data_IF_498035747386
#
_entry.id   IF_498035747386
#
_cell.length_a   1.000
_cell.length_b   1.000
_cell.length_c   1.000
_cell.angle_alpha   90.00
_cell.angle_beta   90.00
_cell.angle_gamma   90.00
#
_symmetry.space_group_name_H-M   'P 1'
#
loop_
_entity.id
_entity.type
_entity.pdbx_description
1 polymer ?
#
# COMPACT_ATOMS: atom_id res chain seq x y z
N UNK A 1 10.42 -15.28 33.32
CA UNK A 1 10.84 -16.41 32.17
C UNK A 1 10.14 -15.25 31.21
N UNK A 2 11.29 -14.35 30.67
CA UNK A 2 12.34 -14.29 30.30
C UNK A 2 13.23 -13.28 30.37
N UNK A 3 14.20 -13.82 31.38
CA UNK A 3 15.19 -12.54 31.90
C UNK A 3 15.64 -12.12 31.12
N UNK A 4 15.92 -10.71 30.64
CA UNK A 4 17.37 -10.07 29.40
C UNK A 4 18.72 -10.30 30.20
N UNK A 5 19.14 -11.60 29.73
CA UNK A 5 20.64 -11.84 30.05
C UNK A 5 21.89 -11.04 29.54
N UNK A 6 21.07 -9.89 29.21
CA UNK A 6 22.49 -8.94 28.76
C UNK A 6 22.73 -7.65 29.28
N UNK A 7 21.74 -7.45 31.01
CA UNK A 7 22.52 -6.10 31.35
C UNK A 7 23.05 -6.64 31.82
N UNK A 8 24.28 -6.73 31.61
CA UNK A 8 25.66 -6.21 32.05
C UNK A 8 25.27 -4.82 32.95
N UNK A 9 25.35 -4.68 34.43
CA UNK A 9 25.57 -3.67 35.49
C UNK A 9 26.74 -2.45 34.35
N UNK A 10 26.19 -1.30 33.97
CA UNK A 10 26.87 -0.58 33.38
C UNK A 10 27.47 0.77 34.34
N UNK A 11 29.11 0.32 34.29
CA UNK A 11 29.68 1.21 35.72
C UNK A 11 29.94 2.62 35.17
N UNK A 12 29.45 3.05 34.29
CA UNK A 12 29.86 4.45 33.96
C UNK A 12 28.13 5.69 34.27
N UNK A 13 28.54 6.80 34.53
CA UNK A 13 27.10 7.33 34.79
C UNK A 13 26.63 7.99 33.32
N UNK A 14 25.48 8.45 33.83
CA UNK A 14 24.75 8.68 32.45
C UNK A 14 25.13 10.08 32.07
N UNK A 15 25.47 10.65 30.92
CA UNK A 15 25.99 11.49 30.58
C UNK A 15 24.83 11.89 29.75
N UNK A 16 23.66 12.80 30.24
CA UNK A 16 22.57 12.69 29.13
C UNK A 16 22.23 14.43 30.50
N UNK A 17 21.93 15.49 29.54
CA UNK A 17 21.22 16.93 30.24
C UNK A 17 21.30 17.98 28.87
N UNK A 18 20.52 16.99 28.04
CA UNK A 18 19.92 17.99 26.83
C UNK A 18 18.42 17.68 26.79
N UNK A 19 17.65 18.51 26.13
CA UNK A 19 16.05 18.87 26.30
C UNK A 19 15.67 17.67 25.53
N UNK A 20 16.66 17.30 24.69
CA UNK A 20 15.90 16.27 23.31
C UNK A 20 16.28 14.71 23.83
N UNK A 21 17.05 14.71 25.20
CA UNK A 21 17.84 13.72 24.75
C UNK A 21 16.89 12.28 25.34
N UNK A 22 15.38 12.60 25.44
CA UNK A 22 14.19 11.56 25.92
C UNK A 22 14.18 11.13 24.35
N UNK A 23 14.13 11.39 23.13
CA UNK A 23 13.64 11.04 21.95
C UNK A 23 14.41 10.34 21.71
N UNK A 24 15.62 10.03 21.87
CA UNK A 24 16.91 9.14 21.37
C UNK A 24 16.86 8.49 22.15
N UNK A 25 15.95 7.90 23.39
CA UNK A 25 15.94 7.46 24.77
C UNK A 25 17.57 7.54 25.45
N UNK A 26 17.70 6.87 26.82
CA UNK A 26 19.42 6.70 26.97
C UNK A 26 19.71 6.06 26.33
N UNK A 27 20.08 5.95 25.15
CA UNK A 27 20.66 5.02 23.71
C UNK A 27 21.90 5.62 23.45
N UNK A 28 22.73 5.12 24.38
CA UNK A 28 23.86 4.48 24.14
C UNK A 28 24.54 4.72 23.09
N UNK A 29 25.84 6.07 23.81
CA UNK A 29 27.11 6.49 23.42
C UNK A 29 27.68 4.85 24.09
N UNK A 30 27.69 4.08 23.94
CA UNK A 30 28.56 2.52 24.25
C UNK A 30 29.93 2.97 24.17
N UNK A 31 31.06 2.73 24.50
CA UNK A 31 32.22 2.53 24.63
C UNK A 31 32.01 0.83 23.77
N UNK A 32 32.66 1.17 22.54
CA UNK A 32 33.34 -0.71 22.24
C UNK A 32 33.20 -1.82 23.23
N UNK A 33 33.23 -2.61 22.98
CA UNK A 33 33.49 -4.05 23.78
C UNK A 33 35.26 -3.61 23.90
N UNK A 34 35.80 -4.09 25.47
CA UNK A 34 37.01 -3.91 26.28
C UNK A 34 38.01 -4.61 24.68
N UNK A 35 37.47 -5.56 24.01
CA UNK A 35 38.66 -6.15 22.72
C UNK A 35 38.50 -5.18 21.70
N UNK A 36 37.51 -4.61 21.65
CA UNK A 36 37.69 -3.41 20.41
C UNK A 36 38.10 -1.97 20.73
N UNK A 37 39.24 -1.68 22.25
CA UNK A 37 39.75 -0.82 21.84
C UNK A 37 39.09 0.28 22.87
N UNK A 38 38.06 0.29 23.48
CA UNK A 38 37.22 0.94 24.49
C UNK A 38 36.88 2.19 24.69
N UNK A 39 37.35 2.59 23.24
CA UNK A 39 37.19 4.41 23.05
C UNK A 39 35.53 4.52 22.65
N UNK A 40 35.23 5.61 22.87
CA UNK A 40 33.88 6.15 22.04
C UNK A 40 34.49 6.60 21.08
N UNK A 41 33.96 6.83 20.10
CA UNK A 41 34.00 7.82 19.08
C UNK A 41 32.27 8.84 19.16
N UNK A 42 33.04 9.75 19.37
CA UNK A 42 32.57 10.94 20.22
C UNK A 42 31.33 11.58 18.91
N UNK A 43 31.50 10.92 17.66
CA UNK A 43 30.38 11.77 16.96
C UNK A 43 29.60 10.85 16.06
N UNK A 44 29.97 9.07 16.83
CA UNK A 44 28.71 8.09 16.15
C UNK A 44 27.46 8.45 16.33
N UNK A 45 26.51 8.29 15.27
CA UNK A 45 25.19 8.17 15.53
C UNK A 45 24.75 6.58 15.40
N UNK A 46 24.36 6.28 16.09
CA UNK A 46 23.76 5.01 16.03
C UNK A 46 22.70 4.10 15.80
N UNK A 47 22.08 3.37 14.67
CA UNK A 47 21.27 3.17 13.70
C UNK A 47 20.21 1.87 14.15
N UNK A 48 21.19 1.11 15.58
CA UNK A 48 20.48 0.45 15.47
C UNK A 48 20.40 -1.07 14.82
N UNK A 49 21.31 -0.82 14.00
CA UNK A 49 21.50 -1.79 12.43
C UNK A 49 22.80 -2.62 12.89
N UNK A 50 24.04 -2.48 13.54
CA UNK A 50 25.08 -3.11 13.86
C UNK A 50 25.37 -2.35 15.66
N UNK A 51 25.78 -3.11 16.31
CA UNK A 51 26.54 -2.57 17.78
C UNK A 51 28.06 -2.27 17.58
N UNK A 52 28.66 -2.72 16.69
CA UNK A 52 30.16 -2.89 16.49
C UNK A 52 30.98 -2.10 15.32
N UNK A 53 30.31 -1.66 14.61
CA UNK A 53 30.59 -1.71 12.99
C UNK A 53 29.96 -0.22 12.43
N UNK A 54 30.77 0.67 12.93
CA UNK A 54 29.85 2.29 12.66
C UNK A 54 29.32 2.42 10.90
N UNK A 55 30.41 2.23 10.59
CA UNK A 55 30.32 1.88 8.97
C UNK A 55 28.84 1.24 8.68
N UNK A 56 29.06 -0.59 8.63
CA UNK A 56 28.10 -1.03 8.58
C UNK A 56 26.44 -1.05 9.08
N UNK A 57 26.54 0.06 10.38
CA UNK A 57 25.63 0.50 10.64
C UNK A 57 24.37 1.66 10.24
N UNK A 58 25.49 2.51 9.76
CA UNK A 58 25.32 3.62 8.77
C UNK A 58 24.74 2.98 7.33
N UNK A 59 25.67 2.20 6.86
CA UNK A 59 25.65 1.84 5.43
C UNK A 59 24.14 1.22 5.65
N UNK A 60 23.72 -0.21 6.36
CA UNK A 60 23.21 -1.12 6.72
C UNK A 60 21.40 -0.09 7.37
N UNK A 61 21.23 1.06 7.59
CA UNK A 61 20.35 1.73 7.73
C UNK A 61 19.95 2.77 7.04
N UNK A 62 20.99 3.47 5.75
CA UNK A 62 20.28 3.79 4.39
C UNK A 62 20.12 3.17 3.63
N UNK A 63 20.32 1.91 3.22
CA UNK A 63 19.90 0.76 2.50
C UNK A 63 18.29 0.36 2.57
N UNK A 64 17.96 0.11 4.21
CA UNK A 64 16.52 -0.27 4.68
C UNK A 64 15.83 1.25 3.85
N UNK A 65 16.39 2.31 4.93
CA UNK A 65 15.61 3.83 4.47
C UNK A 65 15.69 4.07 3.10
N UNK A 66 16.02 3.98 2.37
CA UNK A 66 16.03 3.87 1.07
C UNK A 66 14.74 3.17 0.22
N UNK A 67 15.07 1.84 0.32
CA UNK A 67 14.04 0.87 -0.08
C UNK A 67 12.75 0.99 0.76
N UNK A 68 12.52 1.47 2.20
CA UNK A 68 11.35 1.38 2.65
C UNK A 68 10.89 2.98 2.69
N UNK A 69 11.44 3.88 2.51
CA UNK A 69 11.10 5.27 2.39
C UNK A 69 10.82 5.64 0.80
N UNK A 70 12.14 5.50 -0.25
CA UNK A 70 12.50 5.98 -1.40
C UNK A 70 11.57 4.90 -2.53
N UNK A 71 11.51 3.83 -2.36
CA UNK A 71 11.35 2.57 -3.37
C UNK A 71 10.08 2.82 -2.79
N UNK A 72 9.25 2.04 -2.24
CA UNK A 72 8.10 2.13 -1.31
C UNK A 72 7.21 2.86 -1.45
N UNK A 73 7.03 3.83 -1.27
CA UNK A 73 6.66 5.15 -1.65
C UNK A 73 6.27 5.75 -2.73
N UNK A 74 7.51 6.03 -3.63
CA UNK A 74 7.67 5.91 -5.15
C UNK A 74 7.11 5.06 -5.71
N UNK A 75 7.48 3.61 -5.73
CA UNK A 75 6.77 2.52 -6.56
C UNK A 75 5.46 2.32 -6.05
N UNK A 76 5.19 1.82 -5.20
CA UNK A 76 3.87 1.73 -4.68
C UNK A 76 2.79 3.13 -4.46
N UNK A 77 3.12 4.04 -4.17
CA UNK A 77 2.05 4.84 -3.72
C UNK A 77 2.10 5.62 -5.15
N UNK A 78 3.26 6.35 -5.66
CA UNK A 78 2.88 7.12 -6.95
C UNK A 78 2.61 6.13 -7.83
N UNK A 79 3.18 5.16 -8.38
CA UNK A 79 2.90 4.26 -10.01
C UNK A 79 1.73 3.43 -9.58
N UNK A 80 1.10 2.72 -8.49
CA UNK A 80 0.09 1.78 -8.29
C UNK A 80 -0.97 2.72 -7.98
N UNK A 81 -1.08 3.44 -7.25
CA UNK A 81 -2.46 4.49 -7.26
C UNK A 81 -2.36 5.27 -7.89
N UNK A 82 -1.79 5.77 -8.75
CA UNK A 82 -1.96 7.51 -9.17
C UNK A 82 -1.51 6.95 -10.70
N UNK A 83 -0.49 6.36 -11.42
CA UNK A 83 0.12 5.84 -12.76
C UNK A 83 -0.47 4.67 -13.17
N UNK A 84 -1.38 3.84 -12.93
CA UNK A 84 -2.10 2.39 -13.28
C UNK A 84 -2.67 2.01 -14.00
N UNK A 85 -2.65 1.54 -15.23
CA UNK A 85 -3.79 1.29 -15.88
C UNK A 85 -4.70 1.26 -15.73
N UNK A 86 -5.99 1.63 -16.60
CA UNK A 86 -7.21 1.53 -16.16
C UNK A 86 -7.46 -0.25 -16.39
N UNK A 87 -6.70 -0.72 -17.31
CA UNK A 87 -7.00 -2.20 -17.67
C UNK A 87 -6.79 -3.25 -16.56
N UNK A 88 -7.16 -3.87 -15.84
CA UNK A 88 -8.49 -4.41 -16.21
C UNK A 88 -9.84 -4.23 -15.46
N UNK A 89 -9.67 -2.99 -14.38
CA UNK A 89 -10.74 -2.67 -14.00
C UNK A 89 -12.08 -1.63 -14.90
N UNK A 90 -11.31 -1.16 -16.49
CA UNK A 90 -12.03 -0.54 -17.30
C UNK A 90 -12.75 0.42 -16.47
N UNK A 91 -13.01 1.35 -15.78
CA UNK A 91 -13.61 2.32 -15.11
C UNK A 91 -13.32 3.64 -15.54
N UNK A 92 -12.51 4.17 -16.20
CA UNK A 92 -12.12 5.62 -16.65
C UNK A 92 -12.55 5.62 -18.45
N UNK A 93 -12.32 4.16 -18.84
CA UNK A 93 -12.93 3.75 -20.16
C UNK A 93 -14.41 3.94 -20.18
N UNK A 94 -14.55 2.70 -18.84
CA UNK A 94 -16.60 2.99 -19.32
C UNK A 94 -17.11 4.16 -19.12
N UNK A 95 -16.64 4.59 -18.26
CA UNK A 95 -16.85 6.36 -17.76
C UNK A 95 -17.06 7.48 -19.09
N UNK A 96 -16.05 7.77 -19.85
CA UNK A 96 -15.62 7.89 -20.99
C UNK A 96 -17.16 7.26 -22.25
N UNK A 97 -17.37 6.08 -22.43
CA UNK A 97 -18.33 5.67 -23.27
C UNK A 97 -19.47 5.79 -22.91
N UNK A 98 -19.68 5.74 -21.68
CA UNK A 98 -21.08 5.90 -20.92
C UNK A 98 -21.77 7.52 -21.35
N UNK A 99 -20.57 8.30 -21.11
CA UNK A 99 -20.43 9.71 -21.58
C UNK A 99 -20.88 10.08 -23.57
N UNK A 100 -20.41 9.57 -23.69
CA UNK A 100 -20.12 9.18 -25.30
C UNK A 100 -21.95 8.75 -26.21
N UNK A 101 -22.08 7.47 -25.50
CA UNK A 101 -23.64 6.94 -25.54
C UNK A 101 -24.87 7.85 -25.13
N UNK A 102 -24.75 8.61 -23.82
CA UNK A 102 -25.84 9.50 -23.52
C UNK A 102 -25.76 10.43 -24.76
N UNK A 103 -24.97 11.29 -24.67
CA UNK A 103 -24.81 12.46 -25.73
C UNK A 103 -25.41 11.98 -27.46
N UNK A 104 -25.00 10.81 -27.68
CA UNK A 104 -25.83 10.01 -29.12
C UNK A 104 -27.42 9.95 -28.86
N UNK A 105 -27.56 9.54 -27.60
CA UNK A 105 -29.22 9.43 -27.05
C UNK A 105 -29.74 10.21 -27.05
N UNK A 106 -29.35 11.57 -26.16
CA UNK A 106 -30.08 12.64 -26.16
C UNK A 106 -30.52 13.21 -27.20
N UNK A 107 -29.35 13.76 -28.10
CA UNK A 107 -29.69 13.67 -29.70
C UNK A 107 -30.27 13.53 -30.95
N UNK A 108 -30.64 11.96 -30.20
CA UNK A 108 -31.31 11.09 -30.76
C UNK A 108 -32.90 11.11 -30.49
N UNK A 109 -33.18 12.09 -29.37
CA UNK A 109 -34.77 11.73 -28.37
C UNK A 109 -34.69 10.50 -27.80
N UNK A 110 -33.67 9.71 -27.85
CA UNK A 110 -34.01 8.44 -26.97
C UNK A 110 -34.21 8.44 -25.63
N UNK A 111 -34.57 7.71 -24.52
CA UNK A 111 -33.84 7.62 -23.38
C UNK A 111 -32.50 7.15 -23.06
N UNK A 112 -31.75 7.34 -21.92
CA UNK A 112 -30.80 7.18 -21.99
C UNK A 112 -30.07 5.86 -21.70
N UNK A 113 -30.87 4.69 -20.95
CA UNK A 113 -31.12 3.54 -20.87
C UNK A 113 -32.26 2.71 -21.32
N UNK A 114 -32.07 2.06 -22.34
CA UNK A 114 -33.23 0.99 -23.23
C UNK A 114 -33.45 0.16 -22.05
N UNK A 115 -35.05 -0.12 -21.87
CA UNK A 115 -35.47 -0.84 -21.09
C UNK A 115 -35.21 -2.67 -21.53
N UNK A 116 -35.28 -2.53 -22.88
CA UNK A 116 -34.96 -4.26 -23.39
C UNK A 116 -33.35 -4.13 -23.83
N UNK A 117 -32.21 -4.99 -23.31
CA UNK A 117 -31.10 -5.31 -23.39
C UNK A 117 -30.61 -5.79 -24.79
N UNK A 118 -31.88 -6.33 -25.64
CA UNK A 118 -32.15 -7.18 -26.58
C UNK A 118 -33.12 -7.00 -27.22
N UNK A 119 -33.02 -6.64 -28.52
CA UNK A 119 -33.90 -6.10 -29.51
C UNK A 119 -35.20 -7.13 -29.28
N UNK A 120 -36.36 -6.99 -28.55
CA UNK A 120 -37.54 -8.26 -28.50
C UNK A 120 -37.67 -9.13 -29.99
N UNK A 121 -37.32 -8.40 -31.24
CA UNK A 121 -37.63 -9.04 -32.53
C UNK A 121 -36.24 -10.22 -32.49
N UNK A 122 -35.63 -10.35 -31.65
CA UNK A 122 -34.34 -11.35 -32.03
C UNK A 122 -35.31 -12.51 -31.01
N UNK A 123 -35.68 -11.96 -29.85
CA UNK A 123 -36.43 -13.02 -29.30
C UNK A 123 -37.15 -14.01 -29.47
N UNK A 124 -38.27 -13.09 -30.02
CA UNK A 124 -39.75 -13.56 -30.47
C UNK A 124 -39.50 -14.54 -31.16
N UNK A 125 -38.68 -15.31 -31.75
CA UNK A 125 -38.76 -16.42 -32.97
C UNK A 125 -38.79 -17.12 -32.08
N UNK A 126 -38.05 -17.73 -30.50
CA UNK A 126 -37.04 -18.01 -29.57
C UNK A 126 -38.60 -18.77 -28.70
N UNK A 127 -39.10 -18.02 -28.42
CA UNK A 127 -40.36 -17.93 -27.85
C UNK A 127 -41.21 -18.93 -27.77
N UNK A 128 -41.85 -19.65 -27.10
CA UNK A 128 -42.72 -21.03 -27.36
C UNK A 128 -44.17 -20.24 -27.62
N UNK A 129 -44.80 -20.90 -28.75
CA UNK A 129 -46.40 -20.45 -29.13
C UNK A 129 -46.84 -20.89 -27.96
N UNK A 130 -48.05 -20.24 -27.77
CA UNK A 130 -49.66 -20.38 -27.29
C UNK A 130 -49.61 -22.15 -27.06
N UNK A 131 -49.53 -22.24 -27.93
CA UNK A 131 -49.78 -24.07 -27.99
C UNK A 131 -49.34 -24.46 -27.46
N UNK A 132 -47.96 -24.53 -27.34
CA UNK A 132 -46.44 -25.10 -26.78
C UNK A 132 -46.39 -24.84 -25.49
N UNK A 133 -47.35 -23.71 -25.02
CA UNK A 133 -47.38 -23.23 -23.23
C UNK A 133 -48.24 -24.21 -22.98
N UNK A 134 -49.61 -24.59 -23.50
CA UNK A 134 -50.65 -25.67 -22.73
C UNK A 134 -51.40 -24.52 -21.48
N UNK A 135 -51.27 -25.35 -20.52
CA UNK A 135 -51.69 -25.14 -18.85
C UNK A 135 -50.95 -25.10 -17.97
N UNK A 136 -49.64 -24.39 -18.41
CA UNK A 136 -48.68 -23.89 -17.18
C UNK A 136 -49.70 -22.80 -16.17
N UNK A 137 -49.08 -23.48 -15.13
CA UNK A 137 -49.69 -22.89 -13.84
C UNK A 137 -48.86 -21.56 -13.61
N UNK A 138 -49.08 -20.28 -14.20
CA UNK A 138 -48.16 -19.45 -14.04
C UNK A 138 -48.35 -18.71 -12.67
N UNK A 139 -47.07 -18.85 -11.62
CA UNK A 139 -46.73 -18.40 -10.44
C UNK A 139 -46.31 -16.92 -11.00
N UNK A 140 -47.50 -15.51 -10.03
CA UNK A 140 -47.36 -14.52 -10.15
C UNK A 140 -47.07 -14.01 -8.77
#
# INVERSE_FOLDING_TARGET
MTTDSYAYENPWPKLNGGRLDWLFGDGWRRPLAKDQGAKMRREWIWFSQVSHDEHKDWLKFHQIAFLLFTVMTTWITCWIMFAKPDWPQGKEWALREAHLEMARREKAGLPYISKDLIDPSKVAPTLPTDEELRDFEILI
#
